data_IF_710228099300
#
_entry.id   IF_710228099300
#
_cell.length_a   1.000
_cell.length_b   1.000
_cell.length_c   1.000
_cell.angle_alpha   90.00
_cell.angle_beta   90.00
_cell.angle_gamma   90.00
#
_symmetry.space_group_name_H-M   'P 1'
#
loop_
_entity.id
_entity.type
_entity.pdbx_description
1 polymer ?
#
# COMPACT_ATOMS: atom_id res chain seq x y z
N UNK A 1 -24.06 -29.54 -13.56
CA UNK A 1 -22.34 -29.59 -13.33
C UNK A 1 -21.74 -28.66 -14.18
N UNK A 2 -21.21 -27.28 -13.87
CA UNK A 2 -20.81 -26.08 -14.17
C UNK A 2 -19.23 -26.57 -14.94
N UNK A 3 -19.04 -27.08 -16.05
CA UNK A 3 -17.48 -27.24 -16.05
C UNK A 3 -16.79 -25.91 -16.12
N UNK A 4 -15.30 -25.79 -15.69
CA UNK A 4 -14.61 -25.37 -15.82
C UNK A 4 -14.43 -24.35 -17.32
N UNK A 5 -14.04 -23.20 -16.93
CA UNK A 5 -14.47 -22.04 -18.25
C UNK A 5 -13.44 -21.51 -18.88
N UNK A 6 -12.08 -22.31 -18.07
CA UNK A 6 -10.27 -22.18 -18.85
C UNK A 6 -9.49 -23.30 -18.32
N UNK A 7 -8.39 -23.72 -18.73
CA UNK A 7 -7.92 -24.61 -18.69
C UNK A 7 -6.51 -24.05 -17.61
N UNK A 8 -7.05 -22.60 -17.23
CA UNK A 8 -5.77 -22.25 -16.32
C UNK A 8 -4.36 -22.24 -16.93
N UNK A 9 -3.31 -21.61 -16.21
CA UNK A 9 -1.92 -21.86 -16.64
C UNK A 9 -1.40 -23.04 -16.85
N UNK A 10 -1.09 -22.87 -18.01
CA UNK A 10 -0.34 -24.39 -18.67
C UNK A 10 1.35 -24.37 -18.39
N UNK A 11 1.57 -25.20 -17.90
CA UNK A 11 3.47 -25.28 -18.08
C UNK A 11 3.89 -25.48 -19.84
N UNK A 12 4.73 -24.74 -20.17
CA UNK A 12 5.46 -24.74 -21.52
C UNK A 12 6.64 -24.51 -21.26
N UNK A 13 7.52 -25.99 -22.47
CA UNK A 13 8.25 -26.15 -22.55
C UNK A 13 9.69 -24.55 -22.08
N UNK A 14 10.77 -24.50 -21.78
CA UNK A 14 11.78 -23.55 -21.95
C UNK A 14 12.71 -23.79 -23.60
N UNK A 15 12.09 -23.16 -24.44
CA UNK A 15 12.59 -23.38 -25.68
C UNK A 15 11.81 -21.74 -26.32
N UNK A 16 12.29 -21.64 -27.63
CA UNK A 16 11.55 -20.73 -28.30
C UNK A 16 9.96 -20.96 -29.00
N UNK A 17 9.18 -20.04 -28.38
CA UNK A 17 7.72 -20.25 -28.89
C UNK A 17 7.78 -20.22 -30.67
N UNK A 18 7.08 -21.20 -31.05
CA UNK A 18 7.21 -20.73 -32.26
C UNK A 18 5.99 -20.04 -33.09
N UNK A 19 5.05 -20.38 -32.64
CA UNK A 19 3.49 -19.59 -33.09
C UNK A 19 3.88 -18.38 -32.63
N UNK A 20 3.89 -17.38 -33.45
CA UNK A 20 4.13 -15.50 -33.36
C UNK A 20 3.61 -15.56 -32.30
N UNK A 21 2.12 -15.50 -32.19
CA UNK A 21 0.57 -14.60 -31.60
C UNK A 21 1.16 -14.93 -30.59
N UNK A 22 1.64 -16.51 -30.05
CA UNK A 22 1.62 -16.74 -28.76
C UNK A 22 3.14 -16.24 -28.08
N UNK A 23 4.11 -16.13 -28.95
CA UNK A 23 5.40 -15.42 -28.70
C UNK A 23 5.29 -14.08 -28.21
N UNK A 24 4.09 -13.21 -29.22
CA UNK A 24 3.84 -12.04 -29.13
C UNK A 24 3.49 -11.85 -27.43
N UNK A 25 1.98 -12.67 -27.09
CA UNK A 25 1.22 -12.33 -26.27
C UNK A 25 2.21 -12.99 -24.71
N UNK A 26 3.43 -13.90 -24.71
CA UNK A 26 3.93 -14.30 -23.76
C UNK A 26 4.89 -12.92 -23.53
N UNK A 27 5.82 -12.61 -24.86
CA UNK A 27 6.53 -11.46 -24.73
C UNK A 27 5.97 -10.17 -23.38
N UNK A 28 4.90 -9.83 -24.21
CA UNK A 28 4.16 -8.76 -23.46
C UNK A 28 3.50 -9.36 -22.19
N UNK A 29 3.17 -10.71 -21.96
CA UNK A 29 3.02 -10.95 -20.31
C UNK A 29 4.72 -11.33 -19.31
N UNK A 30 5.52 -11.45 -20.08
CA UNK A 30 6.58 -12.14 -19.59
C UNK A 30 7.47 -10.50 -18.83
N UNK A 31 7.27 -9.61 -19.91
CA UNK A 31 8.14 -8.37 -19.50
C UNK A 31 7.36 -7.55 -18.63
N UNK A 32 6.44 -7.39 -18.79
CA UNK A 32 5.12 -7.03 -18.17
C UNK A 32 5.75 -7.19 -16.22
N UNK A 33 5.67 -8.65 -15.93
CA UNK A 33 6.39 -9.41 -14.92
C UNK A 33 7.93 -8.90 -14.54
N UNK A 34 8.68 -9.15 -15.26
CA UNK A 34 9.80 -8.74 -14.96
C UNK A 34 10.24 -7.34 -14.60
N UNK A 35 9.00 -6.28 -14.93
CA UNK A 35 9.42 -5.00 -14.57
C UNK A 35 8.55 -5.03 -13.32
N UNK A 36 7.39 -5.77 -12.97
CA UNK A 36 6.66 -5.62 -11.88
C UNK A 36 7.64 -6.46 -10.54
N UNK A 37 8.71 -7.34 -10.74
CA UNK A 37 9.80 -8.11 -10.42
C UNK A 37 11.15 -6.91 -9.87
N UNK A 38 11.34 -6.34 -11.40
CA UNK A 38 12.10 -5.10 -10.66
C UNK A 38 11.74 -4.30 -10.13
N UNK A 39 11.00 -3.89 -9.74
CA UNK A 39 10.06 -2.63 -9.35
C UNK A 39 9.98 -2.75 -7.60
N UNK A 40 9.65 -4.47 -7.48
CA UNK A 40 9.50 -4.70 -6.08
C UNK A 40 10.75 -4.57 -5.53
N UNK A 41 12.10 -5.37 -6.52
CA UNK A 41 13.02 -5.15 -5.64
C UNK A 41 13.88 -3.86 -5.61
N UNK A 42 13.54 -3.08 -6.58
CA UNK A 42 13.64 -1.40 -6.22
C UNK A 42 13.34 -1.24 -5.20
N UNK A 43 11.97 -1.29 -4.16
CA UNK A 43 10.91 -1.23 -3.08
C UNK A 43 11.77 -1.47 -2.21
N UNK A 44 12.36 -2.85 -2.17
CA UNK A 44 12.79 -3.65 -0.86
C UNK A 44 14.04 -3.45 -0.91
N UNK A 45 15.28 -3.35 -2.04
CA UNK A 45 16.32 -3.74 -1.38
C UNK A 45 17.17 -1.87 -1.87
N UNK A 46 16.61 -0.88 -2.12
CA UNK A 46 16.99 0.33 -2.87
C UNK A 46 17.81 -0.46 -3.53
N UNK A 47 17.64 -0.96 -4.60
CA UNK A 47 18.77 -1.30 -5.94
C UNK A 47 18.77 -0.62 -6.99
N UNK A 48 19.95 -0.45 -7.53
CA UNK A 48 20.15 0.09 -8.94
C UNK A 48 20.09 -0.62 -9.81
N UNK A 49 18.97 -0.68 -11.08
CA UNK A 49 18.77 -1.64 -11.96
C UNK A 49 18.41 -1.42 -13.63
N UNK A 50 18.86 -1.91 -14.39
CA UNK A 50 18.16 -1.64 -15.73
C UNK A 50 18.20 -2.73 -16.41
N UNK A 51 17.59 -2.52 -17.11
CA UNK A 51 16.31 -4.01 -18.20
C UNK A 51 16.58 -2.92 -19.33
N UNK A 52 16.65 -3.67 -20.48
CA UNK A 52 17.28 -3.91 -21.48
C UNK A 52 16.64 -5.10 -22.47
N UNK A 53 14.77 -4.86 -23.00
CA UNK A 53 14.14 -5.68 -23.83
C UNK A 53 14.27 -5.85 -25.26
N UNK A 54 14.27 -6.77 -26.27
CA UNK A 54 13.89 -6.49 -27.78
C UNK A 54 12.60 -7.37 -27.58
N UNK A 55 11.62 -6.65 -28.31
CA UNK A 55 10.24 -7.44 -29.04
C UNK A 55 10.95 -8.37 -30.30
N UNK A 56 10.07 -9.59 -30.36
CA UNK A 56 10.14 -10.21 -31.49
C UNK A 56 10.20 -9.31 -32.95
N UNK A 57 9.52 -8.41 -32.54
CA UNK A 57 9.86 -7.24 -33.97
C UNK A 57 10.60 -6.26 -34.05
N UNK A 58 11.89 -6.65 -32.78
CA UNK A 58 12.56 -5.57 -32.67
C UNK A 58 12.78 -4.08 -32.12
N UNK A 59 11.66 -3.82 -31.64
CA UNK A 59 11.75 -2.56 -31.25
C UNK A 59 12.10 -3.10 -29.19
N UNK A 60 12.70 -1.93 -29.00
CA UNK A 60 13.19 -1.78 -27.46
C UNK A 60 12.72 -1.64 -26.67
N UNK A 61 12.64 -2.05 -25.44
CA UNK A 61 11.92 -1.71 -23.90
C UNK A 61 12.72 -1.94 -23.20
N UNK A 62 12.76 -0.72 -22.24
CA UNK A 62 13.14 -0.50 -20.94
C UNK A 62 12.43 -0.70 -19.38
N UNK A 63 13.31 -0.54 -18.72
CA UNK A 63 13.28 0.17 -16.96
C UNK A 63 14.93 -0.21 -16.76
N UNK A 64 14.63 1.27 -16.01
CA UNK A 64 15.81 1.86 -15.70
C UNK A 64 15.24 1.98 -14.04
N UNK A 65 16.41 2.39 -12.94
CA UNK A 65 15.86 3.03 -11.73
C UNK A 65 17.44 3.15 -11.11
N UNK A 66 18.13 4.25 -10.87
CA UNK A 66 16.80 5.91 -10.80
C UNK A 66 16.63 6.27 -12.10
N UNK A 67 17.74 5.91 -12.85
CA UNK A 67 17.58 7.00 -14.36
C UNK A 67 18.41 6.05 -15.64
N UNK A 68 18.16 5.89 -16.81
CA UNK A 68 18.68 5.88 -17.67
C UNK A 68 20.20 5.63 -18.08
N UNK A 69 20.78 6.85 -17.58
CA UNK A 69 21.75 7.65 -17.50
C UNK A 69 22.92 7.78 -16.82
N UNK A 70 22.36 7.60 -15.31
CA UNK A 70 23.24 7.04 -13.94
C UNK A 70 23.28 5.55 -14.58
N UNK A 71 22.84 4.43 -14.94
CA UNK A 71 22.75 3.61 -14.69
C UNK A 71 23.64 2.66 -16.29
N UNK A 72 23.60 3.78 -17.10
CA UNK A 72 24.03 3.37 -18.42
C UNK A 72 25.67 4.10 -18.61
N UNK A 73 26.00 5.15 -17.65
CA UNK A 73 27.16 5.92 -17.42
C UNK A 73 28.43 4.82 -16.38
N UNK A 74 27.00 4.27 -15.46
CA UNK A 74 27.95 3.50 -14.64
C UNK A 74 28.55 1.82 -15.43
N UNK A 75 27.49 1.61 -16.31
CA UNK A 75 27.61 0.14 -16.45
C UNK A 75 28.85 0.42 -17.92
N UNK A 76 28.87 1.42 -18.66
CA UNK A 76 30.11 1.92 -19.65
C UNK A 76 31.29 2.21 -19.07
N UNK A 77 31.33 3.25 -17.76
CA UNK A 77 32.70 3.81 -16.90
C UNK A 77 32.43 2.96 -15.43
N UNK A 78 32.59 2.11 -15.45
CA UNK A 78 32.54 1.59 -13.88
C UNK A 78 33.21 2.15 -12.23
N UNK A 79 34.34 2.44 -12.73
CA UNK A 79 35.73 3.30 -12.21
C UNK A 79 35.19 4.67 -12.08
N UNK A 80 34.80 5.24 -13.21
CA UNK A 80 34.05 6.61 -13.42
C UNK A 80 33.07 7.43 -12.66
N UNK A 81 33.32 8.01 -11.15
CA UNK A 81 32.18 8.93 -10.13
C UNK A 81 31.31 9.43 -11.64
N UNK A 82 29.89 9.27 -11.43
CA UNK A 82 29.64 10.03 -12.42
C UNK A 82 29.53 11.41 -12.16
N UNK A 83 28.51 12.29 -13.02
CA UNK A 83 29.12 13.83 -13.21
C UNK A 83 27.84 14.44 -12.24
N UNK A 84 28.19 15.38 -11.42
CA UNK A 84 27.17 16.38 -10.28
C UNK A 84 26.05 16.46 -10.87
N UNK A 85 25.60 16.58 -11.80
CA UNK A 85 24.17 16.83 -12.63
C UNK A 85 23.66 15.38 -12.77
N UNK A 86 24.17 14.36 -12.73
CA UNK A 86 23.60 12.47 -12.68
C UNK A 86 23.11 12.61 -11.68
N UNK A 87 24.24 11.76 -10.30
CA UNK A 87 23.98 12.43 -9.39
C UNK A 87 22.70 12.92 -8.73
N UNK A 88 22.47 14.12 -8.91
CA UNK A 88 21.63 14.90 -8.45
C UNK A 88 20.40 14.49 -8.74
N UNK A 89 19.61 14.30 -10.57
CA UNK A 89 18.99 13.67 -10.94
C UNK A 89 18.64 12.17 -10.42
N UNK A 90 19.64 11.36 -10.19
CA UNK A 90 19.37 10.00 -9.63
C UNK A 90 19.27 10.24 -7.98
N UNK A 91 19.80 11.08 -7.54
CA UNK A 91 19.01 11.50 -6.29
C UNK A 91 17.73 11.72 -6.36
N UNK A 92 17.32 12.62 -7.25
CA UNK A 92 15.95 13.32 -6.92
C UNK A 92 14.73 11.95 -7.06
N UNK A 93 15.33 11.04 -8.38
CA UNK A 93 14.44 9.60 -8.80
C UNK A 93 14.48 8.52 -7.36
N UNK A 94 15.13 8.67 -6.85
CA UNK A 94 15.26 7.77 -5.73
C UNK A 94 14.19 8.55 -4.69
N UNK A 95 14.61 9.55 -4.24
CA UNK A 95 13.52 10.14 -3.56
C UNK A 95 12.09 10.12 -3.90
N UNK A 96 11.77 10.29 -4.89
CA UNK A 96 10.42 10.68 -5.39
C UNK A 96 10.13 9.15 -4.98
N UNK A 97 11.05 7.78 -5.41
CA UNK A 97 10.23 6.29 -5.59
C UNK A 97 9.97 5.96 -4.45
N UNK A 98 10.90 6.66 -2.80
CA UNK A 98 10.85 6.67 -1.64
C UNK A 98 9.83 7.32 -0.97
N UNK A 99 9.27 8.36 -1.57
CA UNK A 99 8.24 9.20 -1.11
C UNK A 99 6.65 8.76 -1.77
N UNK A 100 6.39 7.83 -2.86
CA UNK A 100 5.54 7.12 -3.52
C UNK A 100 5.23 6.25 -2.42
N UNK A 101 6.21 5.04 -2.36
CA UNK A 101 6.13 3.59 -1.87
C UNK A 101 5.36 4.30 -0.34
N UNK A 102 5.85 5.09 -0.05
CA UNK A 102 5.55 5.79 1.40
C UNK A 102 4.16 5.84 1.77
N UNK A 103 3.86 6.54 0.74
CA UNK A 103 2.50 7.08 0.42
C UNK A 103 1.83 5.69 0.03
N UNK A 104 1.98 4.97 -0.16
CA UNK A 104 0.93 3.83 -0.83
C UNK A 104 0.84 2.91 0.54
N UNK A 105 2.22 2.70 1.36
CA UNK A 105 1.77 2.03 2.58
C UNK A 105 0.76 2.78 3.62
N UNK A 106 1.29 3.96 3.58
CA UNK A 106 -0.26 5.01 4.20
C UNK A 106 -1.24 4.65 3.95
N UNK A 107 -1.86 4.18 2.64
CA UNK A 107 -3.10 4.03 1.66
C UNK A 107 -3.55 2.86 2.02
N UNK A 108 -2.63 1.46 2.18
CA UNK A 108 -2.68 0.18 2.47
C UNK A 108 -3.39 -0.18 3.70
N UNK A 109 -2.58 0.35 4.96
CA UNK A 109 -2.90 0.85 5.85
C UNK A 109 -4.30 1.45 6.13
N UNK A 110 -4.31 2.34 5.70
CA UNK A 110 -5.62 3.24 5.59
C UNK A 110 -6.88 2.37 5.11
N UNK A 111 -6.91 1.13 4.19
CA UNK A 111 -8.13 0.62 3.51
C UNK A 111 -7.87 -0.67 4.31
N UNK A 112 -6.82 -1.12 5.28
CA UNK A 112 -7.10 -2.29 5.89
C UNK A 112 -7.97 -2.02 7.31
N UNK A 113 -7.70 -0.81 7.80
CA UNK A 113 -8.89 -0.33 9.28
C UNK A 113 -10.22 -0.06 8.03
N UNK A 114 -10.38 1.02 7.45
CA UNK A 114 -11.93 0.92 6.74
C UNK A 114 -12.22 -0.42 6.59
N UNK A 115 -11.84 -1.39 5.48
CA UNK A 115 -12.30 -2.77 5.67
C UNK A 115 -12.73 -3.58 6.78
N UNK A 116 -11.87 -3.37 8.28
CA UNK A 116 -12.13 -3.74 9.76
C UNK A 116 -13.27 -3.03 9.96
N UNK A 117 -13.26 -2.06 10.10
CA UNK A 117 -14.58 -1.19 10.63
C UNK A 117 -15.87 -1.61 9.47
N UNK A 118 -15.76 -1.70 8.04
CA UNK A 118 -16.90 -2.41 7.40
C UNK A 118 -17.76 -3.25 7.99
N UNK A 119 -16.64 -4.90 7.82
CA UNK A 119 -16.89 -5.77 8.51
C UNK A 119 -17.45 -5.67 10.02
N UNK A 120 -17.13 -4.98 10.87
CA UNK A 120 -17.71 -4.60 12.39
C UNK A 120 -18.65 -4.10 12.15
N UNK A 121 -19.11 -3.27 11.35
CA UNK A 121 -20.62 -2.32 10.90
C UNK A 121 -21.46 -3.66 10.04
N UNK A 122 -21.07 -4.41 9.21
CA UNK A 122 -21.81 -5.36 8.40
C UNK A 122 -22.55 -6.86 9.38
N UNK A 123 -21.21 -6.88 10.15
CA UNK A 123 -21.61 -7.42 12.17
C UNK A 123 -23.04 -7.26 12.82
N UNK A 124 -22.84 -6.11 12.96
CA UNK A 124 -23.74 -5.30 13.78
C UNK A 124 -24.95 -5.40 12.96
N UNK A 125 -25.19 -5.15 11.79
CA UNK A 125 -26.49 -5.83 10.98
C UNK A 125 -26.96 -6.83 10.73
N UNK A 126 -25.98 -7.82 10.78
CA UNK A 126 -26.82 -9.14 11.09
C UNK A 126 -27.46 -9.46 12.45
N UNK A 127 -26.42 -9.14 13.69
CA UNK A 127 -26.68 -9.50 15.05
C UNK A 127 -28.25 -8.63 15.53
N UNK A 128 -28.92 -8.25 14.63
CA UNK A 128 -30.36 -7.51 14.88
C UNK A 128 -30.33 -6.49 15.38
N UNK A 129 -28.98 -5.68 15.66
CA UNK A 129 -29.31 -4.21 16.62
C UNK A 129 -29.39 -3.59 15.27
N UNK A 130 -30.99 -3.07 14.84
CA UNK A 130 -31.26 -2.43 13.37
C UNK A 130 -31.54 -0.86 14.60
N UNK A 131 -30.37 -0.56 14.69
CA UNK A 131 -31.03 0.94 15.30
C UNK A 131 -31.67 2.08 13.70
N UNK A 132 -32.33 3.02 14.86
CA UNK A 132 -33.23 3.58 14.02
C UNK A 132 -33.34 4.69 12.92
N UNK A 133 -31.84 4.92 12.98
CA UNK A 133 -31.23 5.76 11.80
C UNK A 133 -31.15 5.48 10.66
N UNK A 134 -31.43 4.11 10.32
CA UNK A 134 -31.28 3.42 9.14
C UNK A 134 -32.68 3.96 8.24
N UNK A 135 -33.57 4.89 8.90
CA UNK A 135 -34.67 5.33 8.26
C UNK A 135 -34.80 6.49 8.66
N UNK A 136 -33.65 7.27 8.22
CA UNK A 136 -33.26 8.78 9.19
C UNK A 136 -34.12 9.89 8.01
N UNK A 137 -34.69 9.00 6.57
CA UNK A 137 -35.53 9.94 5.37
C UNK A 137 -37.17 9.72 5.45
N UNK A 138 -37.29 8.83 6.75
CA UNK A 138 -38.52 8.88 7.22
C UNK A 138 -39.17 9.67 8.58
N UNK A 139 -38.01 10.70 9.17
CA UNK A 139 -38.54 11.13 10.03
C UNK A 139 -38.70 12.41 9.68
N UNK A 140 -39.74 13.07 10.25
CA UNK A 140 -39.98 14.96 10.10
C UNK A 140 -39.43 15.57 11.12
N UNK A 141 -39.22 16.32 10.86
CA UNK A 141 -38.36 17.88 11.06
C UNK A 141 -37.89 17.74 12.52
N UNK A 142 -39.40 17.48 13.54
CA UNK A 142 -39.08 17.29 14.98
C UNK A 142 -38.10 16.30 15.57
N UNK A 143 -38.81 14.96 14.75
CA UNK A 143 -37.69 13.79 15.39
C UNK A 143 -36.85 14.31 14.96
N UNK A 144 -35.84 14.69 13.73
CA UNK A 144 -34.92 15.04 13.54
C UNK A 144 -34.14 15.67 14.23
N UNK A 145 -34.71 17.09 14.91
CA UNK A 145 -34.03 17.37 15.82
C UNK A 145 -33.83 17.05 17.18
N UNK A 146 -34.97 16.09 17.67
CA UNK A 146 -34.66 15.40 19.04
C UNK A 146 -33.82 14.28 18.98
N UNK A 147 -33.45 13.87 17.52
CA UNK A 147 -32.62 12.86 17.62
C UNK A 147 -30.90 13.65 17.04
N UNK A 148 -30.77 14.46 16.75
CA UNK A 148 -29.91 15.49 16.66
C UNK A 148 -29.07 15.57 18.08
N UNK A 149 -30.11 16.34 18.93
CA UNK A 149 -29.89 16.38 20.15
C UNK A 149 -29.39 15.04 20.97
N UNK A 150 -30.02 14.29 20.60
CA UNK A 150 -29.24 12.39 21.79
C UNK A 150 -28.46 12.59 21.20
N UNK A 151 -27.95 12.77 19.56
CA UNK A 151 -26.71 12.48 19.21
C UNK A 151 -25.48 13.06 19.46
N UNK A 152 -25.91 14.49 19.52
CA UNK A 152 -24.54 15.30 20.19
C UNK A 152 -24.39 14.83 21.46
N UNK A 153 -25.69 14.71 22.73
CA UNK A 153 -24.96 14.37 23.70
C UNK A 153 -24.59 12.95 24.28
N UNK A 154 -25.16 12.22 23.51
CA UNK A 154 -24.57 10.81 23.15
C UNK A 154 -22.93 10.77 22.91
N UNK A 155 -22.37 11.65 21.85
CA UNK A 155 -21.41 12.31 21.34
C UNK A 155 -20.32 12.69 22.68
N UNK A 156 -20.93 13.41 22.76
CA UNK A 156 -20.29 14.11 24.09
C UNK A 156 -20.06 13.74 25.32
N UNK A 157 -20.83 12.56 25.58
CA UNK A 157 -20.87 11.61 26.66
C UNK A 157 -19.17 10.66 26.46
N UNK A 158 -19.48 9.94 25.06
CA UNK A 158 -18.41 9.36 25.06
C UNK A 158 -17.14 9.99 25.01
N UNK A 159 -16.81 11.15 24.28
CA UNK A 159 -15.83 11.43 23.95
C UNK A 159 -15.32 12.08 25.75
N UNK A 160 -16.20 12.50 26.72
CA UNK A 160 -15.59 12.27 28.06
C UNK A 160 -15.13 11.13 28.30
N UNK A 161 -15.57 10.10 28.34
CA UNK A 161 -15.23 8.87 28.84
C UNK A 161 -13.99 8.49 28.10
N UNK A 162 -13.80 9.17 26.96
CA UNK A 162 -12.66 8.71 26.32
C UNK A 162 -11.58 9.33 26.63
N UNK A 163 -11.47 10.82 27.01
CA UNK A 163 -10.59 11.40 27.56
C UNK A 163 -10.56 11.10 29.20
N UNK A 164 -11.37 10.16 30.42
CA UNK A 164 -10.78 9.77 31.40
C UNK A 164 -10.29 8.49 31.09
N UNK A 165 -10.43 7.55 29.97
CA UNK A 165 -9.79 6.52 29.99
C UNK A 165 -8.27 6.85 29.36
N UNK A 166 -8.08 7.63 28.77
CA UNK A 166 -6.38 8.40 28.30
C UNK A 166 -6.02 8.78 29.37
N UNK A 167 -6.53 9.48 30.67
CA UNK A 167 -5.85 10.07 31.73
C UNK A 167 -5.29 9.11 32.81
N UNK A 168 -6.63 8.34 32.91
CA UNK A 168 -6.47 7.00 34.03
C UNK A 168 -5.31 6.05 33.81
N UNK A 169 -5.21 5.49 31.85
CA UNK A 169 -3.89 5.52 31.23
C UNK A 169 -2.57 6.06 31.54
N UNK A 170 -2.32 7.40 31.17
CA UNK A 170 -1.33 8.01 31.68
C UNK A 170 -0.48 8.51 33.03
N UNK A 171 -1.63 8.39 34.12
CA UNK A 171 -1.22 8.52 35.62
C UNK A 171 -0.73 7.14 36.62
N UNK A 172 -1.27 6.08 35.52
CA UNK A 172 -0.37 4.45 35.97
C UNK A 172 0.34 4.38 35.56
N UNK A 173 1.85 5.42 34.38
CA UNK A 173 2.69 4.92 33.88
C UNK A 173 3.61 5.69 34.82
N UNK A 174 3.34 6.30 35.68
CA UNK A 174 4.02 7.78 36.67
C UNK A 174 4.25 6.84 38.02
N UNK A 175 4.29 5.68 38.27
CA UNK A 175 4.23 5.03 39.54
C UNK A 175 4.80 3.79 39.54
N UNK A 176 6.15 3.82 38.66
CA UNK A 176 7.14 2.88 38.94
C UNK A 176 9.06 3.62 39.30
N UNK A 177 8.60 4.67 40.01
CA UNK A 177 10.16 5.03 40.45
C UNK A 177 10.52 4.39 41.60
N UNK A 178 11.86 3.34 41.45
CA UNK A 178 12.24 2.66 42.49
C UNK A 178 12.91 3.54 43.05
N UNK A 179 12.37 3.31 44.96
CA UNK A 179 13.44 4.59 45.88
C UNK A 179 15.11 3.89 45.80
N UNK A 180 15.92 4.37 45.88
CA UNK A 180 17.06 4.29 46.35
C UNK A 180 17.08 3.47 47.20
N UNK A 181 18.42 2.92 47.34
CA UNK A 181 18.75 2.19 48.48
C UNK A 181 19.73 3.70 49.61
N UNK A 182 19.44 3.28 50.72
CA UNK A 182 20.32 3.84 51.79
C UNK A 182 20.76 2.76 53.05
N UNK A 183 21.90 2.03 53.58
CA UNK A 183 22.20 1.69 54.73
C UNK A 183 21.65 0.48 55.33
N UNK A 184 21.95 -0.41 55.83
CA UNK A 184 23.72 -0.55 56.24
C UNK A 184 23.86 -2.07 55.94
#
# INVERSE_FOLDING_TARGET
>A
MEGKKTRGRQSIPMKKIESEDDRYATFSKRRSGIYKKASELVKLCNIDIGIVLFSPTGKPFSFFHPTSEAIIDRFLNPNTQLSESTRLVAAHARNKVNQLNNRRELFDNIKEVTSAQSLLLDNMKENGQRYRWESIEQFNADEVKKYEAWLSTTVFNLNNRLKHLKNEASSSSSSQAYPENTDN
#
